data_IF_671923190578
#
_entry.id   IF_671923190578
#
_cell.length_a   1.000
_cell.length_b   1.000
_cell.length_c   1.000
_cell.angle_alpha   90.00
_cell.angle_beta   90.00
_cell.angle_gamma   90.00
#
_symmetry.space_group_name_H-M   'P 1'
#
loop_
_entity.id
_entity.type
_entity.pdbx_description
1 polymer ?
#
# COMPACT_ATOMS: atom_id res chain seq x y z
N UNK A 1 -12.83 7.97 29.30
CA UNK A 1 -12.45 7.23 28.21
C UNK A 1 -10.83 8.05 27.59
N UNK A 2 -10.34 7.39 27.51
CA UNK A 2 -8.59 8.09 27.26
C UNK A 2 -8.32 7.43 25.76
N UNK A 3 -8.45 9.07 25.39
CA UNK A 3 -8.10 8.72 23.69
C UNK A 3 -6.69 8.09 23.60
N UNK A 4 -7.29 6.84 23.06
CA UNK A 4 -5.99 6.76 22.69
C UNK A 4 -4.88 7.05 21.07
N UNK A 5 -3.60 7.75 21.65
CA UNK A 5 -3.13 8.51 20.83
C UNK A 5 -2.43 8.05 19.63
N UNK A 6 -2.85 8.26 18.56
CA UNK A 6 -1.97 8.11 17.13
C UNK A 6 -0.81 7.75 17.33
N UNK A 7 0.61 7.59 17.10
CA UNK A 7 1.53 7.99 16.76
C UNK A 7 2.74 6.88 15.56
N UNK A 8 2.86 7.87 14.95
CA UNK A 8 3.75 7.38 13.49
C UNK A 8 5.01 7.71 14.10
N UNK A 9 5.83 6.59 14.02
CA UNK A 9 7.35 6.65 14.50
C UNK A 9 8.25 6.54 13.16
N UNK A 10 9.16 7.84 12.71
CA UNK A 10 10.21 7.38 11.43
C UNK A 10 11.66 7.14 12.65
N UNK A 11 11.99 6.24 12.08
CA UNK A 11 13.35 5.61 12.45
C UNK A 11 14.41 5.75 11.60
N UNK A 12 14.94 6.17 11.60
CA UNK A 12 16.27 6.38 10.67
C UNK A 12 17.70 6.00 11.62
N UNK A 13 17.27 5.46 12.57
CA UNK A 13 18.90 5.06 13.33
C UNK A 13 19.92 3.97 12.63
N UNK A 14 19.30 3.21 11.80
CA UNK A 14 19.60 2.39 10.92
C UNK A 14 20.67 2.77 9.72
N UNK A 15 19.87 3.55 9.41
CA UNK A 15 20.39 4.86 8.05
C UNK A 15 21.51 5.48 8.58
N UNK A 16 21.67 6.27 9.67
CA UNK A 16 22.40 7.04 10.12
C UNK A 16 23.85 6.12 10.29
N UNK A 17 23.37 4.68 11.01
CA UNK A 17 24.25 3.73 11.19
C UNK A 17 25.71 3.20 10.04
N UNK A 18 24.35 3.31 9.16
CA UNK A 18 25.05 2.63 7.47
C UNK A 18 26.38 3.68 7.26
N UNK A 19 25.52 5.20 6.98
CA UNK A 19 26.13 6.06 6.46
C UNK A 19 27.24 6.36 7.55
N UNK A 20 27.65 6.47 8.74
CA UNK A 20 28.82 6.34 9.47
C UNK A 20 29.64 5.08 9.38
N UNK A 21 29.34 4.05 9.08
CA UNK A 21 30.18 2.20 9.00
C UNK A 21 29.41 1.88 7.75
N UNK A 22 29.90 1.73 6.53
CA UNK A 22 28.79 1.25 5.63
C UNK A 22 29.19 -0.53 5.73
N UNK A 23 30.38 -0.45 6.29
CA UNK A 23 30.66 -2.28 6.38
C UNK A 23 30.19 -2.91 7.38
N UNK A 24 29.66 -2.01 8.26
CA UNK A 24 28.79 -2.74 9.41
C UNK A 24 27.41 -3.39 9.40
N UNK A 25 27.26 -4.76 8.88
CA UNK A 25 26.22 -4.91 8.90
C UNK A 25 25.09 -5.48 9.96
N UNK A 26 26.27 -5.83 10.70
CA UNK A 26 25.59 -6.25 12.57
C UNK A 26 24.51 -5.84 12.53
N UNK A 27 24.57 -4.13 13.38
CA UNK A 27 23.14 -3.68 13.66
C UNK A 27 21.78 -3.97 12.77
N UNK A 28 21.95 -4.05 11.88
CA UNK A 28 20.85 -4.00 10.63
C UNK A 28 19.88 -5.62 10.91
N UNK A 29 20.55 -6.30 11.68
CA UNK A 29 19.92 -8.05 11.52
C UNK A 29 18.81 -7.78 12.93
N UNK A 30 19.58 -6.94 14.20
CA UNK A 30 19.05 -7.16 15.03
C UNK A 30 16.93 -5.50 14.85
N UNK A 31 17.46 -4.69 13.38
CA UNK A 31 16.15 -3.87 12.77
C UNK A 31 15.03 -4.76 12.80
N UNK A 32 13.55 -4.69 13.70
CA UNK A 32 12.65 -4.76 13.27
C UNK A 32 11.96 -5.12 11.55
N UNK A 33 12.49 -3.69 11.69
CA UNK A 33 11.83 -3.88 9.81
C UNK A 33 12.68 -4.57 8.34
N UNK A 34 14.49 -4.33 9.47
CA UNK A 34 15.02 -5.02 8.27
C UNK A 34 14.85 -6.79 8.31
N UNK A 35 14.00 -7.18 9.51
CA UNK A 35 13.83 -9.23 9.72
C UNK A 35 12.41 -8.86 9.17
N UNK A 36 11.53 -8.11 9.17
CA UNK A 36 10.71 -8.15 8.29
C UNK A 36 10.73 -8.03 6.74
N UNK A 37 11.06 -7.22 6.10
CA UNK A 37 11.53 -7.00 5.10
C UNK A 37 12.08 -8.39 4.59
N UNK A 38 13.52 -8.83 4.80
CA UNK A 38 13.67 -10.09 4.43
C UNK A 38 12.72 -11.49 4.58
N UNK A 39 12.45 -10.93 5.62
CA UNK A 39 11.24 -12.23 6.22
C UNK A 39 10.14 -12.51 4.34
N UNK A 40 9.89 -11.39 4.12
CA UNK A 40 8.49 -11.61 3.18
C UNK A 40 9.24 -11.37 1.83
N UNK A 41 10.75 -11.77 1.44
CA UNK A 41 11.38 -12.49 0.46
C UNK A 41 11.95 -13.53 0.66
N UNK A 42 11.37 -14.27 1.70
CA UNK A 42 11.66 -15.43 1.86
C UNK A 42 13.06 -16.02 2.53
N UNK A 43 13.60 -14.96 3.31
CA UNK A 43 15.01 -15.28 3.68
C UNK A 43 15.18 -14.71 4.89
N UNK A 44 16.05 -15.75 5.61
CA UNK A 44 16.39 -15.47 6.97
C UNK A 44 17.63 -14.56 7.09
N UNK A 45 17.53 -13.60 8.47
CA UNK A 45 18.46 -12.72 8.70
C UNK A 45 20.37 -13.16 8.00
N UNK A 46 20.66 -14.45 8.38
CA UNK A 46 21.52 -14.76 7.44
C UNK A 46 22.09 -14.70 6.29
N UNK A 47 20.93 -15.42 5.72
CA UNK A 47 21.10 -15.44 4.10
C UNK A 47 20.46 -13.60 3.58
N UNK A 48 20.08 -12.67 4.43
CA UNK A 48 20.07 -11.29 3.81
C UNK A 48 20.93 -11.07 4.04
N UNK A 49 22.14 -11.26 4.76
CA UNK A 49 23.21 -10.60 5.07
C UNK A 49 24.23 -10.75 4.14
N UNK A 50 23.71 -12.29 3.64
CA UNK A 50 25.12 -12.81 2.36
C UNK A 50 24.18 -11.96 1.22
N UNK A 51 23.42 -11.84 1.12
CA UNK A 51 22.50 -10.99 -0.27
C UNK A 51 23.22 -9.71 -0.18
N UNK A 52 23.25 -8.64 1.12
CA UNK A 52 24.24 -7.17 1.32
C UNK A 52 25.53 -7.57 0.98
N UNK A 53 25.94 -8.63 1.38
CA UNK A 53 27.41 -9.03 0.30
C UNK A 53 27.68 -8.82 -0.59
N UNK A 54 27.02 -8.75 -1.69
CA UNK A 54 27.27 -8.84 -3.07
C UNK A 54 27.69 -7.84 -3.72
N UNK A 55 28.67 -7.81 -5.03
CA UNK A 55 29.15 -6.53 -5.50
C UNK A 55 28.30 -5.38 -5.36
N UNK A 56 26.95 -5.83 -6.15
CA UNK A 56 25.93 -4.62 -6.69
C UNK A 56 25.32 -3.76 -5.10
N UNK A 57 25.25 -4.51 -4.20
CA UNK A 57 24.43 -4.13 -3.14
C UNK A 57 25.72 -3.55 -2.29
N UNK A 58 26.98 -3.93 -2.35
CA UNK A 58 28.07 -3.33 -1.72
C UNK A 58 28.28 -1.59 -2.25
N UNK A 59 28.27 -1.81 -3.91
CA UNK A 59 28.08 -0.84 -4.17
C UNK A 59 27.23 0.99 -3.96
N UNK A 60 25.90 -0.09 -3.65
CA UNK A 60 24.85 1.12 -2.99
C UNK A 60 24.77 1.52 -1.74
N UNK A 61 25.48 0.42 -0.80
CA UNK A 61 25.55 1.09 0.72
C UNK A 61 26.92 2.00 0.84
N UNK A 62 27.98 1.65 -0.24
CA UNK A 62 29.13 2.42 -0.31
C UNK A 62 28.52 4.27 -0.64
N UNK A 63 27.72 4.19 -1.44
CA UNK A 63 26.91 5.35 -1.97
C UNK A 63 26.29 5.91 -1.16
N UNK A 64 25.36 5.14 -0.12
CA UNK A 64 24.81 6.11 0.95
C UNK A 64 26.02 6.66 2.10
N UNK A 65 27.16 6.33 2.02
CA UNK A 65 28.42 6.49 2.92
C UNK A 65 29.01 7.43 2.34
N UNK A 66 28.74 8.11 0.85
CA UNK A 66 29.36 8.71 0.06
C UNK A 66 28.81 10.48 0.90
N UNK A 67 29.31 11.40 1.28
CA UNK A 67 29.31 12.81 2.37
C UNK A 67 28.14 13.32 1.23
N UNK A 68 27.95 13.90 0.12
CA UNK A 68 26.87 14.27 -0.99
C UNK A 68 26.19 14.01 -0.83
N UNK A 69 25.83 12.66 -0.85
CA UNK A 69 24.77 11.85 -1.76
C UNK A 69 24.21 11.33 0.11
N UNK A 70 24.34 10.89 0.80
CA UNK A 70 24.50 10.47 2.26
C UNK A 70 23.70 11.55 3.05
N UNK A 71 24.39 12.59 2.99
CA UNK A 71 23.97 14.01 3.99
C UNK A 71 22.41 13.84 3.08
N UNK A 72 22.50 14.17 1.99
CA UNK A 72 21.11 14.62 1.38
C UNK A 72 20.30 13.93 1.46
N UNK A 73 20.12 12.42 1.87
CA UNK A 73 19.03 11.53 1.94
C UNK A 73 18.82 11.29 3.06
N UNK A 74 19.81 11.43 4.60
CA UNK A 74 19.62 11.83 6.01
C UNK A 74 18.78 13.01 5.99
N UNK A 75 19.20 14.11 5.34
CA UNK A 75 18.53 15.47 5.43
C UNK A 75 16.78 15.78 5.15
N UNK A 76 16.72 14.86 3.71
CA UNK A 76 15.52 14.80 3.28
C UNK A 76 14.63 13.63 4.23
N UNK A 77 15.29 12.23 4.56
CA UNK A 77 14.40 11.66 5.47
C UNK A 77 14.24 12.04 6.97
N UNK A 78 15.18 13.19 7.46
CA UNK A 78 15.05 13.96 8.58
C UNK A 78 13.66 15.17 8.83
N UNK A 79 13.31 14.85 7.20
CA UNK A 79 12.31 16.18 6.95
C UNK A 79 10.88 15.57 7.29
N UNK A 80 10.85 13.76 6.98
CA UNK A 80 9.72 13.24 7.07
C UNK A 80 9.23 13.34 8.56
N UNK A 81 7.75 14.21 9.21
CA UNK A 81 7.02 14.19 9.83
C UNK A 81 6.24 12.59 10.28
N UNK A 82 6.58 12.14 11.33
CA UNK A 82 5.64 11.08 11.82
C UNK A 82 3.96 11.94 11.73
N UNK A 83 3.56 13.16 12.59
CA UNK A 83 2.78 13.66 12.74
C UNK A 83 2.05 14.31 11.24
N UNK A 84 3.05 14.35 10.19
CA UNK A 84 2.35 14.45 8.72
C UNK A 84 1.68 13.59 8.54
N UNK A 85 2.38 12.45 8.40
CA UNK A 85 1.58 11.25 8.13
C UNK A 85 -0.03 11.13 8.95
N UNK A 86 0.37 11.16 9.88
CA UNK A 86 -0.48 10.86 11.23
C UNK A 86 -1.69 11.62 10.43
N UNK A 87 -1.95 13.28 10.31
CA UNK A 87 -2.95 14.21 9.76
C UNK A 87 -3.24 13.90 8.55
N UNK A 88 -2.49 13.67 7.52
CA UNK A 88 -3.12 13.12 6.60
C UNK A 88 -4.11 11.76 6.52
N UNK A 89 -3.79 10.55 7.35
CA UNK A 89 -3.90 9.56 7.60
C UNK A 89 -5.22 9.30 8.11
N UNK A 90 -5.81 10.20 9.60
CA UNK A 90 -6.79 10.48 10.32
C UNK A 90 -8.26 11.01 9.93
N UNK A 91 -7.72 11.89 8.33
CA UNK A 91 -9.21 12.17 7.88
C UNK A 91 -9.78 10.54 6.94
N UNK A 92 -9.08 9.98 6.68
CA UNK A 92 -9.45 9.16 6.14
C UNK A 92 -9.63 7.60 6.75
N UNK A 93 -9.84 7.79 8.31
CA UNK A 93 -9.63 6.15 8.76
C UNK A 93 -10.84 6.37 9.96
N UNK A 94 -12.01 5.80 9.59
CA UNK A 94 -13.56 5.66 10.57
C UNK A 94 -13.21 5.78 11.65
N UNK A 95 -13.80 6.82 12.77
CA UNK A 95 -13.95 6.94 14.24
C UNK A 95 -12.66 7.05 14.67
N UNK A 96 -11.51 7.90 13.81
CA UNK A 96 -10.43 8.35 14.49
C UNK A 96 -9.90 6.82 15.10
N UNK A 97 -9.90 5.62 14.36
CA UNK A 97 -8.88 4.55 14.44
C UNK A 97 -7.49 4.48 15.01
N UNK A 98 -7.09 3.99 16.63
CA UNK A 98 -5.50 3.61 15.96
C UNK A 98 -4.78 3.57 15.21
N UNK A 99 -3.72 5.11 15.26
CA UNK A 99 -2.65 4.43 14.40
C UNK A 99 -1.44 4.09 15.40
N UNK A 100 -0.93 3.05 15.43
CA UNK A 100 0.70 3.02 15.98
C UNK A 100 1.50 1.78 14.88
N UNK A 101 1.91 2.98 14.54
CA UNK A 101 3.06 2.48 13.46
C UNK A 101 4.53 3.17 13.72
N UNK A 102 5.44 1.62 12.83
CA UNK A 102 6.64 2.98 13.05
C UNK A 102 7.44 2.24 11.34
N UNK A 103 8.11 3.87 10.88
CA UNK A 103 8.32 3.45 9.72
C UNK A 103 9.84 3.28 9.77
N UNK A 104 10.43 2.14 8.91
CA UNK A 104 11.84 1.68 9.05
C UNK A 104 12.31 2.00 7.36
N UNK A 105 13.67 2.19 7.56
CA UNK A 105 14.45 2.29 6.67
C UNK A 105 15.74 1.37 6.43
N UNK A 106 15.42 0.42 5.98
CA UNK A 106 16.72 -0.49 5.50
C UNK A 106 17.12 -0.64 4.13
N UNK A 107 18.16 -1.92 4.24
CA UNK A 107 19.11 -2.12 3.02
C UNK A 107 18.16 -2.93 2.32
N UNK A 108 17.47 -3.70 1.11
CA UNK A 108 16.76 -4.36 0.41
C UNK A 108 17.17 -4.61 -0.90
N UNK A 109 16.55 -5.47 -1.37
CA UNK A 109 16.40 -5.83 -2.92
C UNK A 109 15.68 -5.37 -3.76
N UNK A 110 14.54 -6.44 -3.84
CA UNK A 110 13.42 -6.32 -4.94
C UNK A 110 12.36 -5.42 -4.68
N UNK A 111 11.66 -5.75 -3.51
CA UNK A 111 10.52 -4.69 -2.96
C UNK A 111 10.85 -3.79 -3.03
N UNK A 112 9.88 -2.46 -3.17
CA UNK A 112 10.20 -0.94 -2.85
C UNK A 112 10.23 -0.76 -1.26
N UNK A 113 8.96 -1.50 -0.90
CA UNK A 113 8.62 -1.70 0.65
C UNK A 113 7.88 -2.74 1.12
N UNK A 114 7.90 -3.36 2.69
CA UNK A 114 6.82 -3.73 2.83
C UNK A 114 6.11 -3.28 4.04
N UNK A 115 4.70 -3.87 4.59
CA UNK A 115 4.34 -3.63 5.53
C UNK A 115 3.27 -4.60 6.23
N UNK A 116 3.67 -4.68 7.46
CA UNK A 116 2.82 -5.70 8.88
C UNK A 116 2.72 -5.48 9.73
N UNK A 117 1.67 -5.76 10.57
CA UNK A 117 1.46 -5.68 11.71
C UNK A 117 1.54 -3.62 12.11
N UNK A 118 2.74 -3.47 12.81
CA UNK A 118 2.85 -2.03 13.07
C UNK A 118 3.79 -1.42 11.86
N UNK A 119 4.41 -2.09 11.86
CA UNK A 119 5.64 -1.86 11.10
C UNK A 119 5.77 -2.00 9.41
N UNK A 120 6.36 -0.61 8.96
CA UNK A 120 6.94 -0.19 7.25
C UNK A 120 8.41 -0.34 7.19
N UNK A 121 8.81 -1.35 6.52
CA UNK A 121 10.04 -1.33 5.99
C UNK A 121 10.28 -0.88 4.56
N UNK A 122 11.07 -0.10 4.47
CA UNK A 122 11.15 1.05 3.10
C UNK A 122 12.82 0.80 3.12
N UNK A 123 12.96 -0.07 1.03
CA UNK A 123 13.88 -0.32 1.25
C UNK A 123 14.54 1.41 0.66
N UNK A 124 16.13 1.35 1.60
CA UNK A 124 16.94 2.10 1.24
C UNK A 124 17.27 2.33 -0.33
N UNK A 125 17.84 1.56 -1.14
CA UNK A 125 18.13 1.48 -2.14
C UNK A 125 16.92 1.64 -3.27
N UNK A 126 15.81 1.79 -3.00
CA UNK A 126 14.38 2.04 -3.82
C UNK A 126 14.01 3.38 -3.88
N UNK A 127 14.80 4.72 -2.69
CA UNK A 127 14.77 5.93 -3.11
C UNK A 127 15.18 6.43 -3.96
N UNK A 128 14.82 7.39 -4.49
CA UNK A 128 15.25 8.26 -5.59
C UNK A 128 15.34 9.85 -4.80
N UNK A 129 16.25 10.90 -5.21
CA UNK A 129 15.88 12.31 -4.37
C UNK A 129 16.05 12.96 -5.49
N UNK A 130 14.91 13.97 -5.89
CA UNK A 130 14.35 14.47 -6.96
C UNK A 130 14.88 16.27 -6.04
N UNK A 131 15.31 16.74 -6.42
CA UNK A 131 15.46 18.09 -5.30
C UNK A 131 15.54 18.12 -4.38
N UNK A 132 15.19 18.36 -3.27
CA UNK A 132 15.03 18.41 -1.74
C UNK A 132 13.82 17.19 -1.57
N UNK A 133 13.17 16.27 -2.18
CA UNK A 133 12.16 15.14 -1.85
C UNK A 133 12.22 13.73 -2.53
N UNK A 134 11.95 13.17 -1.43
CA UNK A 134 12.03 11.64 -1.99
C UNK A 134 11.08 11.32 -2.59
N UNK A 135 11.53 10.11 -3.28
CA UNK A 135 10.05 9.32 -4.70
C UNK A 135 10.65 7.89 -4.25
N UNK A 136 10.03 7.21 -4.69
CA UNK A 136 9.58 5.30 -5.01
C UNK A 136 9.26 5.61 -6.18
N UNK A 137 10.04 5.65 -7.26
CA UNK A 137 9.63 5.28 -9.08
C UNK A 137 8.20 6.46 -9.30
N UNK A 138 7.42 6.38 -9.63
CA UNK A 138 6.47 8.00 -10.04
C UNK A 138 5.86 8.55 -8.70
N UNK A 139 6.42 8.53 -7.45
CA UNK A 139 5.55 8.57 -5.90
C UNK A 139 6.62 9.01 -5.05
N UNK A 140 5.72 10.28 -4.92
CA UNK A 140 6.69 11.13 -3.47
C UNK A 140 6.52 9.67 -2.19
N UNK A 141 7.69 9.98 -1.61
CA UNK A 141 7.65 9.05 -0.56
C UNK A 141 6.64 9.17 0.92
N UNK A 142 6.15 10.69 1.21
CA UNK A 142 4.80 11.17 1.74
C UNK A 142 4.04 10.27 1.87
N UNK A 143 3.95 10.81 0.36
CA UNK A 143 2.34 9.83 -0.02
C UNK A 143 2.22 8.18 0.43
N UNK A 144 3.25 7.60 0.15
CA UNK A 144 3.48 5.97 -0.30
C UNK A 144 3.63 5.85 1.36
N UNK A 145 4.07 6.67 2.23
CA UNK A 145 4.06 6.52 3.77
C UNK A 145 2.69 5.98 4.28
N UNK A 146 1.66 7.53 3.78
CA UNK A 146 0.62 7.65 4.22
C UNK A 146 -0.30 6.72 3.72
N UNK A 147 -0.34 5.97 2.57
CA UNK A 147 -0.82 4.94 1.66
C UNK A 147 -0.75 3.67 2.77
N UNK A 148 0.67 3.76 2.89
CA UNK A 148 0.80 2.10 3.66
C UNK A 148 0.23 2.28 5.57
N UNK A 149 0.32 3.30 5.97
CA UNK A 149 -0.25 3.77 7.73
C UNK A 149 -1.85 3.69 7.38
N UNK A 150 -2.58 4.36 6.16
CA UNK A 150 -3.79 3.71 6.14
C UNK A 150 -4.07 2.14 6.43
N UNK A 151 -3.67 1.50 5.28
CA UNK A 151 -4.14 0.05 5.25
C UNK A 151 -3.34 -0.26 6.71
N UNK A 152 -2.63 -0.44 6.98
CA UNK A 152 -2.27 -0.87 8.35
C UNK A 152 -3.82 -0.67 9.57
N UNK A 153 -3.69 0.82 9.48
CA UNK A 153 -5.00 0.98 9.87
C UNK A 153 -6.50 0.50 10.28
N UNK A 154 -6.60 0.65 8.69
CA UNK A 154 -7.64 0.05 8.21
C UNK A 154 -7.71 -1.55 8.29
N UNK A 155 -6.82 -2.68 8.36
CA UNK A 155 -6.56 -3.57 8.59
C UNK A 155 -7.30 -4.05 10.38
N UNK A 156 -7.09 -3.22 11.43
CA UNK A 156 -7.43 -3.18 12.40
C UNK A 156 -9.22 -2.85 12.68
N UNK A 157 -9.65 -1.87 11.65
CA UNK A 157 -11.11 -1.70 11.78
C UNK A 157 -11.58 -2.97 11.67
N UNK A 158 -11.23 -3.79 10.65
CA UNK A 158 -12.07 -5.07 10.93
C UNK A 158 -11.86 -5.98 10.38
N UNK A 159 -11.14 -7.26 11.69
CA UNK A 159 -10.28 -7.96 11.10
C UNK A 159 -10.82 -9.23 10.62
N UNK A 160 -12.27 -9.03 10.32
CA UNK A 160 -13.24 -9.98 9.47
C UNK A 160 -13.27 -10.83 8.66
N UNK A 161 -11.93 -9.86 7.89
CA UNK A 161 -11.35 -10.13 6.35
C UNK A 161 -10.78 -11.63 6.24
N UNK A 162 -9.36 -11.23 7.10
CA UNK A 162 -8.22 -12.01 7.14
C UNK A 162 -8.30 -13.20 7.99
N UNK A 163 -8.46 -13.12 8.92
CA UNK A 163 -8.67 -14.42 10.05
C UNK A 163 -9.68 -15.38 10.22
N UNK A 164 -10.84 -15.06 9.89
CA UNK A 164 -11.77 -15.87 9.23
C UNK A 164 -11.75 -16.55 8.56
N UNK A 165 -11.08 -18.29 8.61
CA UNK A 165 -11.06 -19.23 8.10
C UNK A 165 -12.53 -19.76 7.51
N UNK A 166 -13.44 -19.10 8.00
CA UNK A 166 -14.86 -19.35 6.67
C UNK A 166 -14.89 -18.19 5.82
N UNK A 167 -13.77 -17.97 5.48
CA UNK A 167 -14.18 -16.66 4.78
C UNK A 167 -14.13 -16.71 3.41
N UNK A 168 -14.95 -16.58 2.34
CA UNK A 168 -14.65 -17.27 0.73
C UNK A 168 -13.91 -16.06 0.26
N UNK A 169 -13.11 -16.60 -0.41
CA UNK A 169 -11.97 -16.14 -1.40
C UNK A 169 -12.77 -14.77 -1.74
N UNK A 170 -13.84 -14.38 -2.13
CA UNK A 170 -14.17 -13.77 -3.04
C UNK A 170 -14.54 -12.65 -1.99
N UNK A 171 -14.86 -12.69 -0.64
CA UNK A 171 -15.04 -11.61 0.52
C UNK A 171 -14.16 -11.63 0.81
N UNK A 172 -12.93 -12.07 0.52
CA UNK A 172 -11.34 -11.73 1.12
C UNK A 172 -11.15 -10.85 0.31
N UNK A 173 -11.17 -10.92 -1.13
CA UNK A 173 -10.66 -10.31 -2.26
C UNK A 173 -11.58 -8.74 -1.94
N UNK A 174 -12.66 -8.82 -2.22
CA UNK A 174 -13.32 -7.46 -1.92
C UNK A 174 -12.63 -6.92 -0.95
N UNK A 175 -13.07 -7.59 0.13
CA UNK A 175 -12.54 -6.21 1.89
C UNK A 175 -10.81 -5.91 1.12
N UNK A 176 -9.93 -6.49 0.70
CA UNK A 176 -8.59 -5.75 0.29
C UNK A 176 -8.55 -5.23 -0.93
N UNK A 177 -9.24 -5.32 -1.73
CA UNK A 177 -9.93 -4.60 -3.30
C UNK A 177 -10.29 -3.60 -2.49
N UNK A 178 -11.23 -3.13 -1.69
CA UNK A 178 -11.67 -1.99 -1.01
C UNK A 178 -10.55 -1.28 -0.16
N UNK A 179 -10.04 -1.64 0.74
CA UNK A 179 -9.06 -0.53 1.37
C UNK A 179 -7.74 -0.28 0.62
N UNK A 180 -7.20 -0.71 -0.01
CA UNK A 180 -6.36 -0.86 -0.88
C UNK A 180 -6.57 0.14 -1.83
N UNK A 181 -8.01 0.10 -2.36
CA UNK A 181 -8.11 1.01 -3.32
C UNK A 181 -8.98 2.88 -2.75
N UNK A 182 -8.95 2.92 -1.50
CA UNK A 182 -9.24 3.65 -0.74
C UNK A 182 -7.72 4.28 -0.59
N UNK A 183 -6.85 3.70 0.23
CA UNK A 183 -5.77 4.36 0.28
C UNK A 183 -4.97 4.78 -1.38
N UNK A 184 -5.65 4.06 -2.19
CA UNK A 184 -4.65 4.38 -3.43
C UNK A 184 -5.28 5.87 -4.17
N UNK A 185 -7.00 5.91 -3.89
CA UNK A 185 -7.63 7.08 -4.03
C UNK A 185 -7.20 8.43 -3.39
N UNK A 186 -6.58 8.30 -1.77
CA UNK A 186 -6.70 9.39 -0.93
C UNK A 186 -5.21 9.80 -1.13
N UNK A 187 -4.03 8.87 -1.43
CA UNK A 187 -2.78 9.19 -1.60
C UNK A 187 -1.89 9.05 -2.97
N UNK A 188 -2.64 7.91 -3.63
CA UNK A 188 -1.38 7.70 -4.39
C UNK A 188 -2.20 7.53 -5.88
N UNK A 189 -3.16 8.05 -6.12
CA UNK A 189 -3.64 8.02 -7.43
C UNK A 189 -2.32 8.04 -8.67
N UNK A 190 -2.17 7.10 -9.34
CA UNK A 190 -1.02 8.07 -10.65
C UNK A 190 -1.90 9.00 -11.42
N UNK A 191 -0.74 9.65 -11.56
CA UNK A 191 -0.86 10.87 -12.81
C UNK A 191 0.08 11.05 -13.43
N UNK A 192 1.26 10.72 -13.52
CA UNK A 192 1.89 10.43 -14.72
C UNK A 192 2.81 9.22 -14.50
N UNK A 193 4.09 9.59 -15.68
CA UNK A 193 5.15 7.86 -15.03
C UNK A 193 4.25 6.67 -15.84
N UNK A 194 5.41 5.23 -15.68
CA UNK A 194 4.71 4.12 -15.91
C UNK A 194 3.79 3.21 -14.96
N UNK A 195 3.39 3.59 -13.74
CA UNK A 195 2.50 3.52 -13.66
C UNK A 195 0.88 3.75 -13.62
N UNK A 196 1.34 5.25 -14.06
CA UNK A 196 0.42 5.90 -14.95
C UNK A 196 -0.30 5.27 -16.07
N UNK A 197 0.83 4.81 -17.19
CA UNK A 197 0.85 4.01 -18.18
C UNK A 197 -0.19 3.11 -18.25
N UNK A 198 0.34 2.16 -17.21
CA UNK A 198 -0.48 0.72 -16.65
C UNK A 198 -1.66 1.37 -16.08
N UNK A 199 -2.02 2.18 -15.29
CA UNK A 199 -3.49 2.45 -15.10
C UNK A 199 -4.14 2.81 -16.42
N UNK A 200 -3.87 3.54 -17.00
CA UNK A 200 -4.45 3.68 -18.61
C UNK A 200 -4.90 2.61 -19.13
N UNK A 201 -3.80 2.01 -19.13
CA UNK A 201 -4.73 0.40 -19.64
C UNK A 201 -5.75 -0.21 -18.98
N UNK A 202 -5.59 -0.22 -18.08
CA UNK A 202 -6.61 -1.19 -17.09
C UNK A 202 -7.76 -0.31 -17.02
N UNK A 203 -8.10 0.83 -17.18
CA UNK A 203 -9.18 2.32 -17.66
C UNK A 203 -9.93 1.40 -18.57
N UNK A 204 -8.89 1.32 -19.85
CA UNK A 204 -9.81 0.85 -21.20
C UNK A 204 -10.33 -0.88 -21.06
N UNK A 205 -10.09 -1.45 -19.89
CA UNK A 205 -10.43 -2.98 -19.74
C UNK A 205 -11.63 -2.59 -18.76
N UNK A 206 -11.77 -1.62 -18.21
CA UNK A 206 -12.75 -1.51 -17.07
C UNK A 206 -14.41 -2.28 -17.42
N UNK A 207 -14.52 -2.30 -18.44
CA UNK A 207 -15.92 -2.80 -18.73
C UNK A 207 -15.66 -4.40 -18.74
N UNK A 208 -14.75 -4.65 -19.50
CA UNK A 208 -14.40 -6.62 -19.34
C UNK A 208 -14.32 -6.77 -18.02
N UNK A 209 -13.62 -6.12 -16.95
CA UNK A 209 -12.81 -6.33 -15.12
C UNK A 209 -14.66 -6.11 -14.67
N UNK A 210 -15.64 -5.56 -14.96
CA UNK A 210 -16.82 -5.08 -14.26
C UNK A 210 -17.59 -6.64 -14.73
N UNK A 211 -17.80 -7.00 -15.84
CA UNK A 211 -18.19 -8.41 -16.45
C UNK A 211 -17.68 -9.41 -16.19
N UNK A 212 -16.17 -9.41 -15.79
CA UNK A 212 -16.01 -10.65 -15.03
C UNK A 212 -15.88 -10.22 -13.62
N UNK A 213 -15.96 -9.35 -12.72
CA UNK A 213 -16.84 -9.54 -11.69
C UNK A 213 -17.55 -9.99 -11.30
N UNK A 214 -19.08 -9.43 -12.42
CA UNK A 214 -20.43 -9.48 -12.37
C UNK A 214 -20.48 -11.29 -12.71
N UNK A 215 -19.49 -11.72 -13.23
CA UNK A 215 -20.40 -13.05 -13.59
C UNK A 215 -19.56 -13.70 -12.21
N UNK A 216 -18.72 -13.41 -11.64
CA UNK A 216 -18.05 -14.24 -10.44
C UNK A 216 -18.88 -13.78 -8.96
N UNK A 217 -19.68 -12.85 -8.83
CA UNK A 217 -20.44 -12.52 -7.64
C UNK A 217 -21.83 -13.47 -8.36
N UNK A 218 -22.19 -13.60 -9.14
CA UNK A 218 -23.26 -14.53 -9.57
C UNK A 218 -22.98 -15.95 -9.22
N UNK A 219 -21.86 -16.35 -10.07
CA UNK A 219 -22.10 -18.08 -10.44
C UNK A 219 -21.63 -18.96 -9.38
N UNK A 220 -20.95 -18.21 -8.37
CA UNK A 220 -21.00 -18.57 -6.83
C UNK A 220 -19.33 -19.02 -7.39
N UNK A 221 -18.48 -18.97 -6.37
CA UNK A 221 -17.36 -19.78 -6.40
C UNK A 221 -16.42 -20.91 -7.05
N UNK A 222 -17.07 -21.53 -8.34
CA UNK A 222 -16.84 -22.10 -9.13
C UNK A 222 -15.96 -22.03 -9.61
N UNK A 223 -14.14 -22.15 -8.73
CA UNK A 223 -13.10 -22.49 -9.83
C UNK A 223 -12.09 -21.26 -9.11
N UNK A 224 -11.95 -20.31 -9.06
CA UNK A 224 -10.97 -19.39 -8.85
C UNK A 224 -10.59 -19.05 -7.29
N UNK A 225 -9.22 -19.28 -7.28
CA UNK A 225 -8.82 -18.80 -5.76
C UNK A 225 -8.61 -17.61 -5.60
N UNK A 226 -8.33 -16.73 -4.34
CA UNK A 226 -7.89 -15.75 -4.31
C UNK A 226 -6.79 -15.10 -4.77
N UNK A 227 -5.58 -16.05 -4.91
CA UNK A 227 -4.45 -15.48 -6.02
C UNK A 227 -4.69 -15.19 -6.94
N UNK A 228 -5.56 -15.83 -7.94
CA UNK A 228 -6.52 -15.73 -9.18
C UNK A 228 -6.87 -14.11 -9.59
N UNK A 229 -7.92 -14.07 -8.51
CA UNK A 229 -8.35 -13.02 -8.21
C UNK A 229 -7.90 -11.83 -8.55
N UNK A 230 -6.72 -11.72 -7.27
CA UNK A 230 -5.42 -10.76 -7.36
C UNK A 230 -4.66 -10.43 -8.45
N UNK A 231 -4.43 -11.69 -9.28
CA UNK A 231 -3.41 -11.75 -10.14
C UNK A 231 -4.52 -11.24 -11.58
N UNK A 232 -5.60 -11.20 -11.78
CA UNK A 232 -6.85 -10.57 -12.60
C UNK A 232 -6.88 -9.11 -12.97
N UNK A 233 -7.14 -8.34 -11.16
CA UNK A 233 -7.47 -7.38 -11.05
C UNK A 233 -6.33 -6.60 -10.41
N UNK A 234 -4.84 -6.95 -10.17
CA UNK A 234 -3.89 -6.12 -10.04
C UNK A 234 -3.00 -5.59 -11.44
N UNK A 235 -2.60 -4.76 -11.18
CA UNK A 235 -1.55 -3.94 -12.19
C UNK A 235 -0.17 -4.48 -12.17
N UNK A 236 -0.18 -5.96 -11.60
CA UNK A 236 1.22 -6.39 -11.94
C UNK A 236 2.10 -6.01 -10.22
N UNK A 237 3.29 -6.75 -10.20
CA UNK A 237 3.94 -6.77 -9.10
C UNK A 237 5.17 -5.12 -9.14
N UNK A 238 5.08 -4.73 -10.42
CA UNK A 238 6.19 -3.10 -10.46
C UNK A 238 5.08 -2.02 -9.91
N UNK A 239 3.60 -1.64 -9.71
CA UNK A 239 2.48 -0.70 -9.54
C UNK A 239 2.07 -1.16 -8.28
N UNK A 240 1.86 -2.58 -7.79
CA UNK A 240 1.27 -3.30 -7.00
C UNK A 240 1.76 -2.89 -5.66
N UNK A 241 2.57 -2.14 -5.48
CA UNK A 241 2.64 -1.73 -4.04
C UNK A 241 2.28 -0.64 -3.63
N UNK A 242 1.43 0.24 -4.38
CA UNK A 242 0.64 1.79 -4.01
C UNK A 242 -0.69 1.68 -4.87
N UNK A 243 -0.60 1.46 -6.05
CA UNK A 243 -1.94 1.42 -6.98
C UNK A 243 -1.96 0.06 -7.55
N UNK A 244 -2.86 -0.55 -6.49
CA UNK A 244 -2.77 -2.41 -6.90
C UNK A 244 -3.83 -2.72 -7.78
N UNK A 245 -5.54 -1.77 -7.11
CA UNK A 245 -6.83 -2.56 -7.87
C UNK A 245 -7.35 -1.27 -8.60
N UNK A 246 -6.97 -1.03 -10.11
CA UNK A 246 -7.72 0.06 -10.68
C UNK A 246 -9.10 0.29 -10.60
N UNK A 247 -9.10 -0.87 -11.25
CA UNK A 247 -11.41 -0.88 -11.03
C UNK A 247 -11.77 -0.53 -9.73
N UNK A 248 -11.45 -1.28 -8.54
CA UNK A 248 -12.08 -0.52 -7.32
C UNK A 248 -11.63 0.47 -6.83
N UNK A 249 -10.22 1.36 -7.09
CA UNK A 249 -10.45 2.98 -7.10
C UNK A 249 -11.34 3.75 -8.08
N UNK A 250 -11.81 3.09 -9.20
CA UNK A 250 -12.60 3.75 -10.06
C UNK A 250 -13.94 3.30 -9.10
N UNK A 251 -14.43 1.98 -8.36
CA UNK A 251 -15.44 2.13 -7.74
C UNK A 251 -15.73 3.13 -6.90
N UNK A 252 -14.61 3.23 -5.79
CA UNK A 252 -14.30 3.89 -5.01
C UNK A 252 -14.45 5.82 -5.03
N UNK A 253 -14.30 5.63 -6.48
CA UNK A 253 -14.28 7.02 -7.32
C UNK A 253 -15.85 7.73 -7.35
N UNK A 254 -16.34 6.46 -7.71
CA UNK A 254 -17.85 6.84 -8.09
C UNK A 254 -18.80 6.90 -7.24
N UNK A 255 -18.63 5.96 -5.87
CA UNK A 255 -18.94 6.13 -4.44
C UNK A 255 -18.82 7.32 -3.84
N UNK A 256 -17.70 7.83 -3.85
CA UNK A 256 -17.40 9.00 -3.38
C UNK A 256 -17.79 10.27 -4.07
N UNK A 257 -17.76 10.05 -5.14
CA UNK A 257 -18.69 11.34 -5.99
C UNK A 257 -20.62 11.26 -5.55
N UNK A 258 -20.83 10.31 -5.25
CA UNK A 258 -22.14 9.82 -5.02
C UNK A 258 -22.83 10.15 -3.95
N UNK A 259 -21.71 9.64 -2.84
CA UNK A 259 -22.57 9.99 -1.47
C UNK A 259 -21.58 10.81 -0.21
N UNK A 260 -20.27 11.43 -0.73
CA UNK A 260 -18.86 11.80 -0.62
C UNK A 260 -17.73 11.10 0.38
N UNK A 261 -17.01 11.44 0.60
CA UNK A 261 -16.00 11.37 1.57
C UNK A 261 -16.02 10.49 2.51
N UNK A 262 -16.98 11.03 3.85
CA UNK A 262 -17.12 10.45 4.74
C UNK A 262 -18.13 8.97 4.63
N UNK A 263 -18.92 9.05 3.66
CA UNK A 263 -19.30 7.48 3.73
C UNK A 263 -18.66 6.30 2.79
N UNK A 264 -17.67 7.16 2.27
CA UNK A 264 -16.67 5.83 1.82
C UNK A 264 -15.67 5.69 3.10
N UNK A 265 -15.44 6.62 3.48
CA UNK A 265 -14.00 6.31 4.62
C UNK A 265 -15.45 5.64 5.77
N UNK A 266 -16.85 5.52 6.14
CA UNK A 266 -17.44 4.41 7.09
C UNK A 266 -17.46 2.92 6.53
N UNK A 267 -17.92 3.08 4.83
CA UNK A 267 -17.93 2.17 4.00
C UNK A 267 -16.39 0.81 4.64
N UNK A 268 -15.68 1.17 4.79
CA UNK A 268 -14.20 0.42 5.18
C UNK A 268 -14.83 -0.21 6.79
N UNK A 269 -15.50 0.00 7.84
CA UNK A 269 -15.91 -0.66 8.32
C UNK A 269 -16.97 -1.74 8.49
N UNK A 270 -17.75 -1.58 7.06
CA UNK A 270 -18.96 -2.08 6.27
C UNK A 270 -18.49 -3.03 4.67
N UNK A 271 -17.29 -3.53 5.10
CA UNK A 271 -16.68 -4.18 3.43
C UNK A 271 -17.98 -4.84 2.88
N UNK A 272 -18.73 -5.85 3.58
CA UNK A 272 -19.94 -6.05 2.78
C UNK A 272 -20.84 -5.54 2.08
N UNK A 273 -20.93 -4.75 2.24
CA UNK A 273 -22.01 -3.68 1.45
C UNK A 273 -20.89 -3.11 0.38
N UNK A 274 -19.80 -2.84 -0.18
CA UNK A 274 -18.74 -2.33 -0.59
C UNK A 274 -19.51 -2.01 -2.61
N UNK A 275 -20.20 -3.80 -2.50
CA UNK A 275 -20.76 -3.87 -4.12
C UNK A 275 -21.91 -3.08 -4.15
N UNK A 276 -22.96 -3.54 -3.23
CA UNK A 276 -24.30 -2.79 -3.27
C UNK A 276 -23.90 -1.17 -2.65
N UNK A 277 -23.21 -0.69 -2.46
CA UNK A 277 -22.92 1.04 -2.52
C UNK A 277 -22.30 1.51 -3.76
N UNK A 278 -21.41 0.85 -4.60
CA UNK A 278 -21.17 0.93 -6.09
C UNK A 278 -22.23 0.53 -6.62
N UNK A 279 -23.30 -0.06 -6.50
CA UNK A 279 -24.46 0.11 -7.28
C UNK A 279 -25.46 1.01 -7.39
N UNK A 280 -25.76 1.27 -5.98
CA UNK A 280 -26.16 2.71 -5.96
C UNK A 280 -25.55 3.63 -6.09
N UNK A 281 -24.40 3.88 -5.99
CA UNK A 281 -23.82 5.27 -6.60
C UNK A 281 -24.08 5.10 -8.21
N UNK A 282 -23.59 3.83 -8.53
CA UNK A 282 -23.56 3.93 -10.27
C UNK A 282 -25.04 4.47 -10.86
N UNK A 283 -25.79 3.88 -9.96
CA UNK A 283 -27.71 4.36 -10.62
C UNK A 283 -27.62 5.89 -10.54
N UNK A 284 -27.04 6.00 -9.22
CA UNK A 284 -27.37 7.60 -8.89
C UNK A 284 -26.53 8.66 -10.06
N UNK A 285 -25.52 7.86 -10.57
CA UNK A 285 -24.70 8.80 -11.34
C UNK A 285 -25.48 8.46 -13.11
N UNK A 286 -26.26 7.82 -13.30
CA UNK A 286 -27.09 7.29 -14.60
C UNK A 286 -25.18 6.64 -15.01
N UNK A 287 -24.34 5.87 -14.67
CA UNK A 287 -23.62 5.41 -15.22
C UNK A 287 -24.32 4.16 -16.19
N UNK A 288 -24.22 3.42 -17.47
CA UNK A 288 -24.54 2.15 -18.44
C UNK A 288 -24.73 1.22 -17.16
N UNK A 289 -25.71 0.57 -17.76
CA UNK A 289 -25.65 -0.71 -17.45
C UNK A 289 -24.75 -1.72 -17.47
N UNK A 290 -24.07 -1.61 -18.74
CA UNK A 290 -22.56 -1.97 -18.65
C UNK A 290 -22.17 -2.21 -17.57
N UNK A 291 -22.23 -1.82 -15.95
CA UNK A 291 -21.25 -1.37 -15.60
C UNK A 291 -22.09 -2.03 -14.22
N UNK A 292 -22.81 -2.31 -14.17
CA UNK A 292 -23.90 -2.94 -13.25
C UNK A 292 -23.30 -3.97 -12.74
N UNK A 293 -23.17 -4.28 -11.37
CA UNK A 293 -22.67 -5.83 -11.05
C UNK A 293 -24.00 -6.35 -10.64
N UNK A 294 -25.10 -6.38 -10.90
CA UNK A 294 -26.52 -7.09 -10.97
C UNK A 294 -26.25 -7.73 -12.23
N UNK A 295 -27.13 -8.92 -12.11
CA UNK A 295 -27.46 -9.83 -13.64
C UNK A 295 -28.78 -8.88 -13.67
N UNK A 296 -28.79 -8.61 -14.77
CA UNK A 296 -30.53 -8.38 -15.16
C UNK A 296 -31.03 -9.40 -15.83
N UNK A 297 -32.25 -10.08 -15.31
CA UNK A 297 -32.80 -11.43 -15.98
C UNK A 297 -33.74 -11.25 -16.75
#
# INVERSE_FOLDING_TARGET
MGGEVMSVRIDIELVKTLTEQPDSLAPAVDNPGFRLYWRKLGLDSNQALTELTKPEVKTKLMALADEVQGKSVLGSLGRISGASIEQQVTRHIPGGGIIDATVQFVPGAKLPLVAEGNTVAVNLFALELHGNKLYIGDFPLLSILANRVHLLASERLSPLGLENTNATPLAVFLVRMLRESCATLFFTVPVSGATYNLWQQAEKRREEDVGFLRRYLHNGERGLGLQELEQHFSLGPSAAFVARYPLGTWMCQVIEGAFGRSYLVNLMQQTHNFVNAFEEARVKFGLPDKYSMVIFK
#
